data_IF_323663224766
#
_entry.id   IF_323663224766
#
_cell.length_a   1.000
_cell.length_b   1.000
_cell.length_c   1.000
_cell.angle_alpha   90.00
_cell.angle_beta   90.00
_cell.angle_gamma   90.00
#
_symmetry.space_group_name_H-M   'P 1'
#
loop_
_entity.id
_entity.type
_entity.pdbx_description
1 polymer ?
#
# COMPACT_ATOMS: atom_id res chain seq x y z
N UNK A 1 -18.73 -16.96 6.62
CA UNK A 1 -19.15 -16.89 6.91
C UNK A 1 -18.00 -16.12 6.25
N UNK A 2 -18.47 -16.16 5.81
CA UNK A 2 -17.51 -15.68 5.50
C UNK A 2 -17.13 -14.76 5.69
N UNK A 3 -15.95 -14.52 5.94
CA UNK A 3 -15.25 -13.88 5.84
C UNK A 3 -15.02 -13.61 4.69
N UNK A 4 -15.33 -12.99 5.27
CA UNK A 4 -14.98 -12.15 4.50
C UNK A 4 -13.86 -11.27 3.90
N UNK A 5 -14.15 -10.83 3.74
CA UNK A 5 -12.90 -10.57 3.46
C UNK A 5 -13.18 -8.48 3.34
N UNK A 6 -13.05 -8.05 4.56
CA UNK A 6 -13.25 -7.36 5.27
C UNK A 6 -11.96 -6.27 5.41
N UNK A 7 -10.93 -6.65 4.31
CA UNK A 7 -9.47 -6.00 4.88
C UNK A 7 -9.81 -4.37 4.11
N UNK A 8 -9.09 -3.63 5.23
CA UNK A 8 -9.43 -2.38 5.16
C UNK A 8 -8.60 -1.99 4.91
N UNK A 9 -8.10 -0.92 3.59
CA UNK A 9 -7.17 -0.35 2.76
C UNK A 9 -7.05 1.44 3.04
N UNK A 10 -5.83 1.96 3.38
CA UNK A 10 -5.59 3.58 3.10
C UNK A 10 -5.29 3.61 2.14
N UNK A 11 -5.76 4.50 0.84
CA UNK A 11 -4.99 4.34 -0.32
C UNK A 11 -4.43 6.18 -0.47
N UNK A 12 -3.64 6.15 -0.45
CA UNK A 12 -2.91 7.38 -0.93
C UNK A 12 -2.47 7.50 -2.05
N UNK A 13 -3.13 8.91 -3.20
CA UNK A 13 -2.59 9.26 -4.28
C UNK A 13 -3.28 10.53 -4.59
N UNK A 14 -1.83 11.24 -5.18
CA UNK A 14 -2.38 12.41 -5.75
C UNK A 14 -2.95 12.75 -6.54
N UNK A 15 -3.23 11.89 -7.36
CA UNK A 15 -4.47 11.61 -8.75
C UNK A 15 -5.60 11.71 -7.85
N UNK A 16 -6.46 12.28 -7.56
CA UNK A 16 -7.81 12.44 -7.65
C UNK A 16 -8.53 11.49 -8.23
N UNK A 17 -8.35 11.02 -9.29
CA UNK A 17 -9.36 10.22 -10.36
C UNK A 17 -8.81 9.19 -10.46
N UNK A 18 -7.29 9.00 -9.91
CA UNK A 18 -6.62 7.54 -10.08
C UNK A 18 -7.39 7.14 -8.78
N UNK A 19 -7.07 7.99 -7.70
CA UNK A 19 -7.98 7.22 -6.09
C UNK A 19 -8.99 7.10 -6.45
N UNK A 20 -10.11 7.82 -7.06
CA UNK A 20 -11.42 7.20 -7.29
C UNK A 20 -11.61 5.90 -7.89
N UNK A 21 -10.75 5.67 -8.93
CA UNK A 21 -11.33 4.83 -9.95
C UNK A 21 -10.46 3.27 -8.85
N UNK A 22 -9.82 3.52 -8.33
CA UNK A 22 -9.06 2.54 -7.36
C UNK A 22 -9.33 2.11 -5.91
N UNK A 23 -10.56 3.59 -5.63
CA UNK A 23 -11.42 2.75 -4.65
C UNK A 23 -12.53 2.17 -4.61
N UNK A 24 -13.28 2.79 -5.97
CA UNK A 24 -14.89 1.94 -6.53
C UNK A 24 -14.20 0.52 -7.00
N UNK A 25 -13.18 0.31 -7.56
CA UNK A 25 -12.42 -0.76 -8.12
C UNK A 25 -12.46 -1.50 -7.08
N UNK A 26 -11.63 -1.05 -5.79
CA UNK A 26 -11.39 -2.20 -4.98
C UNK A 26 -12.62 -2.17 -3.50
N UNK A 27 -13.44 -2.00 -3.90
CA UNK A 27 -14.48 -1.63 -2.91
C UNK A 27 -15.58 -2.92 -3.87
N UNK A 28 -15.82 -2.99 -4.99
CA UNK A 28 -16.28 -3.76 -5.71
C UNK A 28 -15.70 -5.12 -5.61
N UNK A 29 -14.89 -5.51 -5.01
CA UNK A 29 -14.09 -6.52 -4.86
C UNK A 29 -14.07 -6.72 -3.18
N UNK A 30 -14.78 -6.45 -2.57
CA UNK A 30 -14.65 -6.97 -0.75
C UNK A 30 -14.03 -5.89 0.33
N UNK A 31 -13.16 -4.77 -0.51
CA UNK A 31 -12.09 -4.21 0.08
C UNK A 31 -13.05 -3.01 0.98
N UNK A 32 -13.00 -2.57 2.11
CA UNK A 32 -13.29 -1.71 2.69
C UNK A 32 -11.87 -0.12 2.58
N UNK A 33 -11.97 0.71 1.66
CA UNK A 33 -11.19 1.38 1.22
C UNK A 33 -11.26 3.12 1.95
N UNK A 34 -10.43 3.53 2.47
CA UNK A 34 -10.23 5.55 3.11
C UNK A 34 -9.50 5.93 1.93
N UNK A 35 -9.85 6.50 1.47
CA UNK A 35 -8.68 7.13 -0.49
C UNK A 35 -8.73 8.78 0.30
N UNK A 36 -7.52 8.83 0.21
CA UNK A 36 -7.31 9.82 -0.04
C UNK A 36 -6.53 10.98 -0.91
N UNK A 37 -5.88 12.31 -1.02
CA UNK A 37 -5.06 12.92 -1.91
C UNK A 37 -3.88 13.78 -1.62
N UNK A 38 -4.01 13.51 -0.56
CA UNK A 38 -3.31 14.59 0.53
C UNK A 38 -2.93 13.25 1.93
N UNK A 39 -1.55 13.50 2.13
CA UNK A 39 -1.31 12.61 2.92
C UNK A 39 -0.84 13.29 4.43
N UNK A 40 -1.20 14.43 4.52
CA UNK A 40 -1.21 14.99 5.86
C UNK A 40 -2.41 14.60 6.20
N UNK A 41 -3.11 14.57 5.51
CA UNK A 41 -4.94 14.26 5.73
C UNK A 41 -5.02 13.31 6.04
N UNK A 42 -4.45 12.09 5.14
CA UNK A 42 -4.21 10.53 5.64
C UNK A 42 -3.44 9.91 6.42
N UNK A 43 -2.49 10.42 7.03
CA UNK A 43 -1.78 10.09 8.14
C UNK A 43 -2.68 10.62 9.80
N UNK A 44 -3.39 12.03 9.70
CA UNK A 44 -4.42 12.36 10.34
C UNK A 44 -5.29 11.09 11.13
N UNK A 45 -5.92 10.36 9.94
CA UNK A 45 -6.66 9.28 9.95
C UNK A 45 -6.65 8.17 10.11
N UNK A 46 -4.89 7.79 10.40
CA UNK A 46 -4.46 6.49 10.63
C UNK A 46 -4.22 6.50 12.12
N UNK A 47 -4.46 4.78 12.15
CA UNK A 47 -4.46 4.29 13.49
C UNK A 47 -3.93 2.93 13.66
N UNK A 48 -3.33 2.70 14.33
CA UNK A 48 -2.54 1.25 15.36
C UNK A 48 -3.85 0.45 14.97
N UNK A 49 -3.75 -0.91 13.72
CA UNK A 49 -4.84 -1.81 14.30
C UNK A 49 -5.93 -1.01 13.06
N UNK A 50 -5.90 0.08 12.55
CA UNK A 50 -7.26 -0.03 11.72
C UNK A 50 -7.16 -0.02 10.66
N UNK A 51 -5.88 -0.78 9.69
CA UNK A 51 -5.76 -0.99 8.36
C UNK A 51 -4.99 -2.18 8.16
N UNK A 52 -5.44 -3.13 6.91
CA UNK A 52 -4.54 -3.97 7.24
C UNK A 52 -3.33 -4.21 6.14
N UNK A 53 -3.30 -2.99 5.42
CA UNK A 53 -2.39 -2.28 4.38
C UNK A 53 -2.48 -0.68 3.79
N UNK A 54 -1.90 -0.71 3.62
CA UNK A 54 -1.17 0.76 2.89
C UNK A 54 -0.98 0.59 1.16
N UNK A 55 -1.63 1.30 0.58
CA UNK A 55 -1.76 1.38 -0.84
C UNK A 55 -1.25 2.85 -0.70
N UNK A 56 0.06 3.18 -1.52
CA UNK A 56 0.29 4.51 -1.69
C UNK A 56 1.24 4.54 -2.78
N UNK A 57 0.85 5.67 -3.30
CA UNK A 57 1.48 5.94 -4.68
C UNK A 57 3.01 7.00 -3.79
N UNK A 58 4.40 6.44 -4.62
CA UNK A 58 5.62 6.79 -4.05
C UNK A 58 5.73 8.31 -4.27
N UNK A 59 5.64 8.59 -5.59
CA UNK A 59 5.77 10.20 -5.66
C UNK A 59 4.27 11.11 -5.38
N UNK A 60 4.64 11.97 -4.63
CA UNK A 60 3.40 12.85 -3.77
C UNK A 60 4.33 14.04 -3.15
N UNK A 61 3.36 15.44 -3.46
CA UNK A 61 4.02 16.59 -2.99
C UNK A 61 3.93 16.79 -1.73
N UNK A 62 4.82 17.27 -1.04
CA UNK A 62 4.77 17.10 0.28
C UNK A 62 5.68 16.22 0.82
N UNK A 63 5.19 15.00 0.66
CA UNK A 63 5.70 13.67 1.52
C UNK A 63 5.55 12.78 0.21
N UNK A 64 6.66 11.81 0.13
CA UNK A 64 6.38 10.75 -1.10
C UNK A 64 5.86 9.14 -0.05
N UNK A 65 5.42 8.63 -0.79
CA UNK A 65 4.64 7.58 -0.05
C UNK A 65 6.06 6.54 0.70
N UNK A 66 7.16 6.77 0.39
CA UNK A 66 7.99 5.62 1.38
C UNK A 66 8.17 6.72 2.57
N UNK A 67 8.12 7.60 2.94
CA UNK A 67 8.37 8.25 4.07
C UNK A 67 7.20 8.39 4.71
N UNK A 68 6.00 8.00 4.03
CA UNK A 68 4.60 8.18 4.60
C UNK A 68 4.72 6.78 5.42
N UNK A 69 5.17 5.95 4.74
CA UNK A 69 5.12 4.18 5.52
C UNK A 69 5.70 4.40 6.46
N UNK A 70 6.96 4.70 6.05
CA UNK A 70 8.07 4.63 7.37
C UNK A 70 7.37 5.68 8.48
N UNK A 71 6.66 6.69 8.16
CA UNK A 71 6.03 7.57 9.68
C UNK A 71 4.52 6.29 10.51
N UNK A 72 4.12 5.72 9.14
CA UNK A 72 3.26 4.59 9.88
C UNK A 72 3.45 3.31 10.53
N UNK A 73 4.73 2.60 9.92
CA UNK A 73 5.29 1.82 10.59
C UNK A 73 5.61 2.14 11.66
N UNK A 74 5.58 2.93 11.96
CA UNK A 74 6.57 3.60 13.56
C UNK A 74 4.90 3.35 14.64
N UNK A 75 3.92 3.50 13.88
CA UNK A 75 2.86 3.37 14.83
C UNK A 75 1.70 2.27 14.57
N UNK A 76 1.96 1.32 13.47
CA UNK A 76 1.15 0.37 13.65
C UNK A 76 2.63 -0.70 12.75
N UNK A 77 3.20 -1.49 13.71
CA UNK A 77 4.30 -2.48 12.62
C UNK A 77 3.92 -3.48 12.11
N UNK A 78 2.71 -3.58 12.14
CA UNK A 78 2.08 -4.88 11.96
C UNK A 78 1.42 -4.44 10.08
N UNK A 79 1.10 -3.29 9.92
CA UNK A 79 0.78 -3.05 8.70
C UNK A 79 1.19 -3.28 7.35
N UNK A 80 0.32 -3.80 6.39
CA UNK A 80 1.75 -4.43 5.35
C UNK A 80 1.16 -3.01 3.86
N UNK A 81 2.45 -3.10 3.29
CA UNK A 81 2.42 -2.10 2.10
C UNK A 81 2.36 -2.51 0.85
N UNK A 82 1.38 -1.86 -0.57
CA UNK A 82 2.00 -2.00 -1.24
C UNK A 82 2.09 -0.69 -2.14
N UNK A 83 3.58 -0.11 -2.83
CA UNK A 83 3.49 0.85 -3.41
C UNK A 83 3.08 0.92 -4.72
N UNK A 84 2.56 2.11 -5.34
CA UNK A 84 2.43 2.33 -6.58
C UNK A 84 3.42 3.03 -7.35
N UNK A 85 3.90 3.08 -8.70
CA UNK A 85 4.70 3.67 -8.87
C UNK A 85 4.29 4.71 -10.92
N UNK A 86 4.50 5.38 -11.05
CA UNK A 86 4.34 5.78 -12.41
C UNK A 86 5.31 5.73 -13.43
N UNK A 87 5.46 5.22 -14.62
CA UNK A 87 6.56 4.80 -15.12
C UNK A 87 7.78 5.64 -15.80
N UNK A 88 6.86 7.34 -15.27
CA UNK A 88 8.07 7.97 -15.67
C UNK A 88 9.03 8.25 -14.62
N UNK A 89 9.29 7.42 -13.40
CA UNK A 89 10.10 7.35 -12.55
C UNK A 89 11.20 6.53 -12.74
N UNK A 90 11.30 6.04 -14.16
CA UNK A 90 12.15 4.84 -14.56
C UNK A 90 13.78 5.07 -13.81
N UNK A 91 14.08 6.70 -14.24
CA UNK A 91 15.42 6.57 -13.92
C UNK A 91 15.97 6.01 -12.79
N UNK A 92 14.90 6.35 -11.54
CA UNK A 92 14.98 6.25 -10.44
C UNK A 92 14.94 4.71 -9.95
N UNK A 93 14.24 3.64 -10.53
CA UNK A 93 13.61 2.63 -10.57
C UNK A 93 14.67 1.92 -9.72
N UNK A 94 16.05 1.48 -9.98
CA UNK A 94 17.06 0.60 -9.11
C UNK A 94 17.91 1.39 -7.94
N UNK A 95 17.51 2.97 -7.53
CA UNK A 95 17.58 3.39 -6.31
C UNK A 95 16.31 3.04 -5.75
N UNK A 96 15.37 2.88 -5.77
CA UNK A 96 13.78 2.48 -5.50
C UNK A 96 13.52 1.44 -4.86
N UNK A 97 14.11 0.34 -5.50
CA UNK A 97 13.99 -1.14 -5.54
C UNK A 97 15.45 -1.42 -4.53
N UNK A 98 16.23 -0.89 -4.61
CA UNK A 98 17.34 -1.09 -3.58
C UNK A 98 16.53 -0.48 -1.93
N UNK A 99 16.00 0.88 -2.13
CA UNK A 99 15.41 0.93 -0.72
C UNK A 99 14.23 0.67 -0.50
N UNK A 100 13.53 -0.21 -1.54
CA UNK A 100 12.12 -1.50 -0.69
C UNK A 100 12.79 -2.27 -0.52
N UNK A 101 13.65 -2.85 -0.91
CA UNK A 101 13.94 -4.08 -0.31
C UNK A 101 15.08 -4.08 1.14
N UNK A 102 15.46 -2.77 1.16
CA UNK A 102 16.05 -2.45 2.43
C UNK A 102 14.92 -2.56 3.55
N UNK A 103 13.80 -2.24 3.31
CA UNK A 103 12.70 -1.48 4.00
C UNK A 103 11.96 -3.00 4.21
N UNK A 104 12.32 -4.31 3.67
CA UNK A 104 11.49 -5.27 3.49
C UNK A 104 10.12 -5.14 2.91
N UNK A 105 10.01 -4.46 1.40
CA UNK A 105 8.61 -4.15 1.01
C UNK A 105 8.77 -5.05 -0.56
N UNK A 106 7.92 -5.80 -0.40
CA UNK A 106 7.59 -6.68 -1.35
C UNK A 106 6.69 -6.46 -2.40
N UNK A 107 5.57 -5.48 -2.44
CA UNK A 107 5.23 -5.39 -3.34
C UNK A 107 4.98 -3.93 -4.03
N UNK A 108 5.30 -3.69 -5.32
CA UNK A 108 5.46 -2.50 -5.67
C UNK A 108 4.46 -2.62 -7.48
N UNK A 109 3.81 -1.76 -7.55
CA UNK A 109 2.80 -1.69 -8.54
C UNK A 109 3.47 -0.92 -9.44
N UNK A 110 3.41 -1.51 -10.90
CA UNK A 110 3.46 0.32 -11.81
C UNK A 110 2.30 0.09 -12.79
N UNK A 111 1.92 1.55 -12.83
CA UNK A 111 0.75 2.09 -13.37
C UNK A 111 1.60 2.28 -15.05
N UNK A 112 0.29 2.06 -15.82
CA UNK A 112 -1.55 1.59 -15.68
C UNK A 112 -1.24 0.42 -15.03
N UNK A 113 -2.23 0.03 -14.23
CA UNK A 113 -2.65 -1.22 -13.86
C UNK A 113 -4.15 -1.13 -13.97
N UNK A 114 -4.61 -2.60 -14.16
CA UNK A 114 -5.95 -3.21 -14.20
C UNK A 114 -6.38 -3.63 -13.38
N UNK A 115 -7.86 -3.38 -12.70
CA UNK A 115 -8.32 -3.25 -11.51
C UNK A 115 -8.19 -5.00 -10.77
N UNK A 116 -8.23 -5.73 -11.49
CA UNK A 116 -7.99 -7.47 -11.46
C UNK A 116 -6.84 -7.77 -10.97
N UNK A 117 -5.73 -7.22 -11.65
CA UNK A 117 -4.49 -7.37 -11.48
C UNK A 117 -3.83 -6.54 -9.96
N UNK A 118 -4.42 -5.17 -9.74
CA UNK A 118 -4.18 -4.98 -8.46
C UNK A 118 -4.95 -5.48 -7.50
N UNK A 119 -6.32 -6.11 -7.66
CA UNK A 119 -6.52 -7.10 -6.52
C UNK A 119 -6.33 -8.11 -6.23
N UNK A 120 -5.32 -9.07 -7.23
CA UNK A 120 -4.50 -9.61 -7.29
C UNK A 120 -3.64 -9.68 -6.44
N UNK A 121 -3.00 -8.33 -6.46
CA UNK A 121 -1.31 -7.85 -6.24
C UNK A 121 -1.81 -8.00 -4.05
N UNK A 122 -3.14 -6.73 -4.36
CA UNK A 122 -3.10 -6.71 -2.90
C UNK A 122 -3.63 -7.90 -2.04
N UNK A 123 -4.35 -8.76 -2.82
CA UNK A 123 -4.55 -10.15 -1.82
C UNK A 123 -3.32 -11.12 -1.55
N UNK A 124 -2.78 -11.03 -2.46
CA UNK A 124 -1.00 -11.53 -2.14
C UNK A 124 -0.29 -10.98 -1.15
N UNK A 125 0.02 -9.99 -1.29
CA UNK A 125 0.33 -9.14 -0.01
C UNK A 125 -0.09 -9.36 1.54
N UNK A 126 -2.00 -9.04 1.34
CA UNK A 126 -2.11 -9.51 2.31
C UNK A 126 -2.25 -10.98 3.21
N UNK A 127 -2.20 -11.23 2.01
CA UNK A 127 -2.39 -13.04 2.84
C UNK A 127 -0.47 -13.77 3.23
N UNK A 128 0.29 -12.96 2.52
CA UNK A 128 1.69 -13.48 2.76
C UNK A 128 2.08 -13.50 4.35
N UNK A 129 2.44 -14.48 4.67
CA UNK A 129 3.31 -14.62 6.16
C UNK A 129 4.54 -14.64 5.59
N UNK A 130 5.43 -13.83 6.74
CA UNK A 130 6.82 -13.74 7.08
C UNK A 130 6.82 -14.77 7.81
N UNK A 131 7.73 -15.67 7.25
CA UNK A 131 8.29 -17.28 7.70
C UNK A 131 9.65 -17.04 8.13
N UNK A 132 9.95 -16.43 8.26
CA UNK A 132 11.43 -15.76 8.61
C UNK A 132 11.30 -16.20 10.20
N UNK A 133 10.66 -16.04 11.11
CA UNK A 133 10.59 -15.77 12.81
C UNK A 133 9.88 -17.53 13.36
N UNK A 134 9.48 -18.34 11.84
CA UNK A 134 9.45 -19.94 11.76
C UNK A 134 10.55 -20.52 11.86
N UNK A 135 11.50 -19.92 10.90
CA UNK A 135 13.00 -20.72 11.01
C UNK A 135 13.61 -20.36 12.41
N UNK A 136 13.41 -19.08 13.10
CA UNK A 136 14.31 -18.95 14.21
C UNK A 136 14.22 -19.84 15.30
N UNK A 137 12.80 -20.00 15.75
CA UNK A 137 11.98 -20.37 16.41
C UNK A 137 13.09 -21.97 16.35
N UNK A 138 13.25 -22.79 15.45
CA UNK A 138 13.92 -23.83 15.05
C UNK A 138 15.09 -24.26 15.91
#
# INVERSE_FOLDING_TARGET
>A
MNKKNNNRILLVDNEPDIALAFKIGLEDNGFVVNAFNDPEIASANFKDGLYDLLLLDIKMPKMNGIEFYQQMKEIDKKVKVCFITASEIYYYENFTKELLHTLGVRCLIRKPIKIEDLVKDLKQELEFVNNNNNYHNK
#
